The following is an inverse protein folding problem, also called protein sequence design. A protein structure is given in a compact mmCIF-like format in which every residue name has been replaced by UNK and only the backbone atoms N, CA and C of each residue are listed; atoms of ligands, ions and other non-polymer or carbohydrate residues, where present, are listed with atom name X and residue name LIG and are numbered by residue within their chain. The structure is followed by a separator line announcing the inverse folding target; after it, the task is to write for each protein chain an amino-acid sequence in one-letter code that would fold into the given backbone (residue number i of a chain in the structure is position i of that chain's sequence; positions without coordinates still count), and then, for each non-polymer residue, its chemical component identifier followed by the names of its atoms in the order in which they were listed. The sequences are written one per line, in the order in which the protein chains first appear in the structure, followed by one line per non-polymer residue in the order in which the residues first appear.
data_IF_161084789898
#
_entry.id   IF_161084789898
#
_cell.length_a   1.000
_cell.length_b   1.000
_cell.length_c   1.000
_cell.angle_alpha   90.00
_cell.angle_beta   90.00
_cell.angle_gamma   90.00
#
_symmetry.space_group_name_H-M   'P 1'
#
loop_
_entity.id
_entity.type
_entity.pdbx_description
1 polymer ?
#
# COMPACT_ATOMS: atom_id res chain seq x y z
N UNK A 1 53.00 24.29 6.89
CA UNK A 1 52.21 23.31 5.70
C UNK A 1 51.79 22.40 6.58
N UNK A 2 50.58 22.40 6.37
CA UNK A 2 49.33 21.53 7.37
C UNK A 2 50.04 19.93 7.49
N UNK A 3 49.62 19.58 9.03
CA UNK A 3 49.54 18.33 8.85
C UNK A 3 47.90 17.87 8.90
N UNK A 4 47.32 16.92 8.43
CA UNK A 4 45.97 16.02 7.86
C UNK A 4 45.98 15.74 8.99
N UNK A 5 44.58 15.25 10.11
CA UNK A 5 44.37 14.34 10.55
C UNK A 5 43.47 13.15 9.43
N UNK A 6 44.16 11.96 10.14
CA UNK A 6 43.58 10.70 9.70
C UNK A 6 42.07 10.46 10.08
N UNK A 7 41.10 10.75 9.74
CA UNK A 7 39.47 10.10 10.07
C UNK A 7 40.11 8.66 9.96
N UNK A 8 39.26 7.94 11.27
CA UNK A 8 39.04 6.77 11.47
C UNK A 8 37.77 6.48 10.30
N UNK A 9 37.56 5.31 9.65
CA UNK A 9 36.27 5.16 9.09
C UNK A 9 35.46 4.81 10.55
N UNK A 10 34.56 5.77 11.14
CA UNK A 10 33.56 5.06 11.87
C UNK A 10 32.39 3.83 10.99
N UNK A 11 32.56 3.08 12.64
CA UNK A 11 32.01 1.68 12.12
C UNK A 11 30.47 1.91 11.59
N UNK A 12 30.43 1.13 11.04
CA UNK A 12 28.72 0.99 10.10
C UNK A 12 28.20 -0.14 10.67
N UNK A 13 27.35 0.43 12.11
CA UNK A 13 26.47 -0.84 13.02
C UNK A 13 25.31 -1.42 11.55
N UNK A 14 26.08 -2.35 11.40
CA UNK A 14 25.35 -4.01 10.84
C UNK A 14 24.10 -3.78 11.58
N UNK A 15 23.17 -3.73 11.62
CA UNK A 15 21.41 -3.88 12.07
C UNK A 15 21.91 -5.51 11.73
N UNK A 16 21.96 -5.97 12.87
CA UNK A 16 22.06 -7.35 13.23
C UNK A 16 20.42 -7.99 12.86
N UNK A 17 20.65 -9.11 12.10
CA UNK A 17 19.26 -9.42 11.53
C UNK A 17 18.30 -10.16 12.90
N UNK A 18 19.01 -10.02 13.92
CA UNK A 18 18.76 -10.25 15.52
C UNK A 18 17.28 -9.22 15.44
N UNK A 19 17.51 -8.05 14.92
CA UNK A 19 16.76 -7.01 15.51
C UNK A 19 15.31 -7.12 14.78
N UNK A 20 14.56 -8.02 13.97
CA UNK A 20 13.78 -7.85 12.99
C UNK A 20 12.59 -8.58 14.23
N UNK A 21 11.61 -8.17 14.59
CA UNK A 21 10.49 -9.17 15.27
C UNK A 21 9.78 -9.98 14.17
N UNK A 22 10.40 -10.91 14.54
CA UNK A 22 9.86 -12.23 13.98
C UNK A 22 8.75 -12.61 14.81
N UNK A 23 7.54 -12.35 13.98
CA UNK A 23 6.17 -12.79 14.50
C UNK A 23 5.91 -14.16 13.89
N UNK A 24 6.59 -15.34 14.82
CA UNK A 24 6.09 -16.42 14.67
C UNK A 24 5.27 -17.54 14.07
N UNK A 25 4.64 -17.20 13.01
CA UNK A 25 3.61 -17.81 12.54
C UNK A 25 3.46 -19.15 13.01
N UNK A 26 2.87 -19.80 13.33
CA UNK A 26 2.84 -21.12 13.70
C UNK A 26 2.85 -22.10 12.25
N UNK A 27 4.10 -23.07 12.33
CA UNK A 27 4.43 -23.83 11.09
C UNK A 27 5.57 -23.28 10.26
N UNK A 28 5.90 -21.86 10.77
CA UNK A 28 7.37 -21.48 9.66
C UNK A 28 8.68 -21.80 10.14
N UNK A 29 9.13 -22.42 9.01
CA UNK A 29 11.00 -22.23 9.32
C UNK A 29 11.44 -21.43 8.35
N UNK A 30 12.35 -20.26 8.83
CA UNK A 30 13.05 -19.28 8.50
C UNK A 30 14.04 -19.61 7.37
N UNK A 31 14.75 -20.98 7.51
CA UNK A 31 15.52 -21.91 6.67
C UNK A 31 14.73 -22.33 5.65
N UNK A 32 14.14 -22.61 5.50
CA UNK A 32 13.42 -22.90 4.12
C UNK A 32 13.13 -22.06 2.77
N UNK A 33 14.01 -21.49 2.23
CA UNK A 33 13.40 -20.67 0.91
C UNK A 33 12.89 -21.02 -0.07
N UNK A 34 12.47 -21.99 -0.18
CA UNK A 34 11.35 -22.37 -1.23
C UNK A 34 9.94 -22.10 -0.52
N UNK A 35 10.00 -22.33 0.94
CA UNK A 35 8.73 -22.68 1.63
C UNK A 35 8.27 -20.48 1.69
N UNK A 36 9.25 -19.90 1.82
CA UNK A 36 8.90 -18.17 1.49
C UNK A 36 8.39 -18.02 0.70
N UNK A 37 8.79 -18.20 -0.76
CA UNK A 37 8.69 -17.84 -1.89
C UNK A 37 7.30 -18.01 -2.25
N UNK A 38 6.48 -19.27 -1.90
CA UNK A 38 5.31 -19.51 -1.59
C UNK A 38 4.07 -18.58 -0.75
N UNK A 39 5.03 -18.54 1.25
CA UNK A 39 4.31 -18.11 1.73
C UNK A 39 3.45 -16.67 1.42
N UNK A 40 3.95 -15.96 0.51
CA UNK A 40 2.82 -14.84 0.08
C UNK A 40 2.19 -14.72 -1.15
N UNK A 41 1.77 -16.22 -1.56
CA UNK A 41 1.58 -16.70 -2.83
C UNK A 41 -0.22 -16.97 -2.62
N UNK A 42 -0.78 -15.58 -3.27
CA UNK A 42 -2.18 -15.74 -3.23
C UNK A 42 -2.87 -14.87 -1.24
N UNK A 43 -1.56 -14.77 -0.60
CA UNK A 43 -2.44 -14.24 0.54
C UNK A 43 -3.74 -12.55 -0.21
N UNK A 44 -4.80 -12.76 0.66
CA UNK A 44 -5.84 -12.10 0.17
C UNK A 44 -5.30 -10.17 0.77
N UNK A 45 -4.45 -10.20 1.75
CA UNK A 45 -3.79 -8.69 1.85
C UNK A 45 -2.98 -8.08 0.24
N UNK A 46 -2.13 -9.14 0.31
CA UNK A 46 -1.12 -8.75 -0.67
C UNK A 46 -1.86 -8.84 -1.99
N UNK A 47 -3.20 -9.64 -2.65
CA UNK A 47 -3.62 -9.63 -3.54
C UNK A 47 -4.36 -8.03 -3.44
N UNK A 48 -4.98 -7.63 -2.44
CA UNK A 48 -5.47 -6.21 -2.64
C UNK A 48 -4.64 -4.97 -2.48
N UNK A 49 -3.73 -5.37 -2.14
CA UNK A 49 -2.83 -4.14 -1.99
C UNK A 49 -1.55 -4.18 -2.68
N UNK A 50 -1.19 -4.85 -3.87
CA UNK A 50 -0.41 -5.26 -4.61
C UNK A 50 -0.98 -5.33 -5.99
N UNK A 51 -0.48 -5.02 -6.70
CA UNK A 51 0.75 -3.84 -7.13
C UNK A 51 0.35 -2.22 -6.34
N UNK A 52 1.32 -1.54 -6.00
CA UNK A 52 1.25 -0.43 -6.19
C UNK A 52 0.22 0.40 -7.11
N UNK A 53 -0.17 -0.19 -8.09
CA UNK A 53 -1.12 0.58 -8.43
C UNK A 53 -2.98 0.27 -7.92
N UNK A 54 -2.94 -0.54 -7.52
CA UNK A 54 -4.50 -0.75 -6.71
C UNK A 54 -4.31 -0.12 -5.63
N UNK A 55 -3.58 -0.17 -4.82
CA UNK A 55 -3.40 1.19 -3.57
C UNK A 55 -3.53 2.62 -4.15
N UNK A 56 -2.84 3.14 -5.36
CA UNK A 56 -3.44 4.11 -5.90
C UNK A 56 -4.75 4.30 -6.22
N UNK A 57 -5.15 3.44 -7.10
CA UNK A 57 -6.43 3.49 -7.02
C UNK A 57 -7.58 3.69 -6.09
N UNK A 58 -7.44 3.06 -4.51
CA UNK A 58 -7.94 2.82 -3.75
C UNK A 58 -7.62 4.11 -3.01
N UNK A 59 -6.50 4.55 -3.03
CA UNK A 59 -6.38 6.18 -2.35
C UNK A 59 -7.10 7.45 -3.19
N UNK A 60 -7.14 6.90 -4.51
CA UNK A 60 -7.57 8.10 -5.25
C UNK A 60 -9.46 8.29 -5.40
N UNK A 61 -10.08 7.18 -4.40
CA UNK A 61 -11.10 7.44 -4.37
C UNK A 61 -11.26 7.30 -3.00
N UNK A 62 -10.52 7.22 -2.21
CA UNK A 62 -11.04 7.80 -0.50
C UNK A 62 -11.05 9.08 0.06
N UNK A 63 -10.36 9.31 -0.95
CA UNK A 63 -9.98 11.17 -0.86
C UNK A 63 -10.71 12.25 -1.02
N UNK A 64 -11.87 11.19 -1.78
CA UNK A 64 -13.45 12.43 -1.97
C UNK A 64 -14.27 11.22 -1.63
N UNK A 65 -15.08 11.06 -0.24
CA UNK A 65 -15.71 10.23 0.40
C UNK A 65 -17.42 10.77 -0.52
N UNK A 66 -17.71 10.16 -1.08
CA UNK A 66 -19.30 10.41 -1.56
C UNK A 66 -19.07 10.57 -3.35
N UNK A 67 -17.53 10.62 -3.16
CA UNK A 67 -17.39 10.66 -5.05
C UNK A 67 -17.79 9.56 -5.75
N UNK A 68 -18.36 9.87 -6.84
CA UNK A 68 -18.78 8.99 -8.31
C UNK A 68 -17.92 9.11 -9.35
N UNK A 69 -17.51 8.69 -9.61
CA UNK A 69 -15.91 8.37 -11.05
C UNK A 69 -16.13 7.68 -12.19
N UNK A 70 -15.92 8.05 -13.00
CA UNK A 70 -15.85 7.26 -14.09
C UNK A 70 -14.84 6.60 -14.73
N UNK A 71 -14.46 5.34 -15.51
CA UNK A 71 -12.45 5.28 -15.73
C UNK A 71 -11.75 5.98 -16.06
N UNK A 72 -12.15 6.90 -16.50
CA UNK A 72 -11.95 8.01 -16.83
C UNK A 72 -11.08 9.04 -15.83
N UNK A 73 -12.02 9.51 -14.89
CA UNK A 73 -11.70 9.98 -13.72
C UNK A 73 -10.80 9.41 -12.60
N UNK A 74 -10.74 7.93 -12.87
CA UNK A 74 -10.20 6.91 -11.96
C UNK A 74 -9.03 6.83 -12.09
N UNK A 75 -8.46 6.39 -13.51
CA UNK A 75 -7.35 6.54 -13.51
C UNK A 75 -5.80 7.71 -13.61
N UNK A 76 -6.64 8.89 -14.38
CA UNK A 76 -5.89 9.92 -14.45
C UNK A 76 -5.76 10.32 -13.00
N UNK A 77 -7.06 10.18 -12.37
CA UNK A 77 -6.98 10.48 -10.46
C UNK A 77 -5.53 9.89 -9.68
N UNK A 78 -6.06 8.42 -10.25
CA UNK A 78 -4.81 7.28 -9.48
C UNK A 78 -3.25 7.78 -10.37
N UNK A 79 -3.02 8.36 -11.17
CA UNK A 79 -1.60 8.27 -12.27
C UNK A 79 -1.42 6.87 -12.46
N UNK A 80 -2.71 6.57 -13.15
CA UNK A 80 -1.84 5.04 -13.65
C UNK A 80 -2.95 5.07 -15.44
N UNK A 81 -2.42 3.51 -16.04
CA UNK A 81 -2.98 3.76 -17.32
C UNK A 81 -4.66 3.48 -17.06
N UNK A 82 -5.05 3.52 -18.48
CA UNK A 82 -6.36 2.65 -18.89
C UNK A 82 -6.31 1.43 -18.47
N UNK A 83 -5.41 0.93 -19.23
CA UNK A 83 -5.10 -0.39 -19.27
C UNK A 83 -4.69 -1.17 -18.12
N UNK A 84 -4.31 -0.48 -16.87
CA UNK A 84 -4.15 -0.87 -15.22
C UNK A 84 -5.32 -0.58 -14.57
N UNK A 85 -6.31 0.55 -15.01
CA UNK A 85 -7.63 0.28 -13.95
C UNK A 85 -8.19 -0.94 -14.54
N UNK A 86 -8.74 -1.31 -16.06
CA UNK A 86 -9.04 -2.49 -16.64
C UNK A 86 -8.33 -3.76 -16.10
N UNK A 87 -6.90 -4.00 -16.02
CA UNK A 87 -6.63 -5.05 -15.32
C UNK A 87 -6.36 -5.30 -14.34
N UNK A 88 -7.11 -4.33 -13.37
CA UNK A 88 -7.24 -4.90 -11.58
C UNK A 88 -8.79 -4.02 -11.01
N UNK A 89 -9.50 -3.61 -12.06
CA UNK A 89 -11.11 -3.28 -11.80
C UNK A 89 -11.55 -4.63 -10.98
N UNK A 90 -11.58 -5.96 -11.62
CA UNK A 90 -12.06 -6.94 -11.18
C UNK A 90 -11.84 -7.18 -9.88
N UNK A 91 -10.78 -7.47 -9.43
CA UNK A 91 -10.13 -7.52 -7.87
C UNK A 91 -10.86 -7.12 -7.31
N UNK A 92 -10.84 -5.14 -7.76
CA UNK A 92 -11.17 -4.24 -6.44
C UNK A 92 -12.67 -4.20 -6.41
N UNK A 93 -13.87 -4.34 -7.35
CA UNK A 93 -15.03 -4.16 -7.94
C UNK A 93 -15.03 -5.65 -7.46
N UNK A 94 -15.14 -6.29 -7.81
CA UNK A 94 -16.05 -7.92 -8.06
C UNK A 94 -15.21 -8.68 -6.90
N UNK A 95 -13.67 -9.15 -6.58
CA UNK A 95 -13.80 -10.16 -5.60
C UNK A 95 -13.57 -9.65 -4.38
N UNK A 96 -12.71 -8.27 -4.07
CA UNK A 96 -12.78 -7.45 -2.53
C UNK A 96 -13.63 -6.73 -2.39
N UNK A 97 -15.00 -6.35 -3.14
CA UNK A 97 -16.26 -4.91 -2.85
C UNK A 97 -15.65 -4.09 -2.22
N UNK A 98 -14.28 -3.73 -2.85
CA UNK A 98 -13.25 -2.08 -2.45
C UNK A 98 -14.15 -0.88 -2.92
N UNK A 99 -14.02 -1.26 -4.15
CA UNK A 99 -15.04 -0.30 -4.65
C UNK A 99 -16.65 -0.72 -5.80
N UNK A 100 -17.40 0.09 -5.31
CA UNK A 100 -18.73 -0.02 -6.10
C UNK A 100 -19.24 0.26 -7.02
N UNK A 101 -19.60 -0.32 -8.42
CA UNK A 101 -20.35 -0.27 -9.64
C UNK A 101 -22.07 0.67 -9.15
N UNK A 102 -21.69 2.27 -9.33
CA UNK A 102 -23.33 2.95 -8.56
C UNK A 102 -24.01 3.14 -9.84
N UNK A 103 -23.53 3.05 -11.07
CA UNK A 103 -24.96 3.69 -12.33
C UNK A 103 -24.14 3.83 -13.56
N UNK A 104 -24.50 4.29 -14.23
CA UNK A 104 -23.87 4.70 -14.93
C UNK A 104 -24.35 6.15 -15.59
N UNK A 105 -23.40 6.78 -16.39
CA UNK A 105 -23.61 8.19 -17.06
C UNK A 105 -24.21 8.04 -18.90
N UNK A 106 -24.75 8.17 -19.09
CA UNK A 106 -24.68 7.77 -20.11
C UNK A 106 -24.27 6.02 -21.06
N UNK A 107 -23.26 6.18 -21.93
CA UNK A 107 -22.78 4.83 -21.66
C UNK A 107 -21.98 4.03 -20.82
N UNK A 108 -20.97 5.39 -19.71
CA UNK A 108 -19.97 5.25 -19.14
C UNK A 108 -20.45 4.78 -18.08
N UNK A 109 -20.26 3.23 -16.88
CA UNK A 109 -19.90 3.18 -15.99
C UNK A 109 -19.71 4.10 -14.99
N UNK A 110 -19.98 4.35 -13.76
CA UNK A 110 -19.82 5.03 -12.15
C UNK A 110 -19.14 3.92 -11.06
N UNK A 111 -18.69 4.51 -10.47
CA UNK A 111 -17.66 3.72 -9.75
C UNK A 111 -17.55 4.44 -8.43
N UNK A 112 -17.96 4.54 -6.90
CA UNK A 112 -17.60 4.94 -6.11
C UNK A 112 -16.74 3.92 -5.13
N UNK A 113 -15.81 4.62 -3.75
CA UNK A 113 -15.61 3.79 -3.05
C UNK A 113 -16.84 3.31 -2.14
N UNK A 114 -16.81 1.77 -1.55
CA UNK A 114 -17.51 1.00 -0.60
C UNK A 114 -16.96 1.29 0.29
N UNK A 115 -18.31 2.15 0.86
CA UNK A 115 -17.79 2.77 2.73
C UNK A 115 -18.45 2.16 3.16
N UNK A 116 -19.41 1.17 2.97
CA UNK A 116 -19.99 -0.14 3.62
C UNK A 116 -18.78 -0.77 3.66
N UNK A 117 -17.80 -1.34 3.45
CA UNK A 117 -17.09 -2.84 3.06
C UNK A 117 -15.98 -2.41 4.56
N UNK A 118 -16.42 -3.53 5.48
CA UNK A 118 -14.86 -3.33 6.21
C UNK A 118 -13.74 -3.35 6.26
N UNK A 119 -13.44 -3.80 5.06
CA UNK A 119 -11.90 -3.35 4.40
C UNK A 119 -11.58 -2.25 4.11
N UNK A 120 -12.59 -1.91 3.35
CA UNK A 120 -12.34 -0.01 2.95
C UNK A 120 -12.03 0.48 4.89
N UNK A 121 -12.70 0.23 5.60
CA UNK A 121 -13.17 1.08 6.54
C UNK A 121 -11.54 0.61 7.48
N UNK A 122 -10.70 -0.52 7.58
CA UNK A 122 -9.36 -1.10 8.12
C UNK A 122 -8.20 -0.84 7.15
N UNK A 123 -8.47 -0.24 5.99
CA UNK A 123 -7.75 0.01 5.28
C UNK A 123 -7.45 1.56 4.94
N UNK A 124 -8.38 2.91 5.47
CA UNK A 124 -8.27 4.15 6.33
C UNK A 124 -7.58 3.88 7.83
N UNK A 125 -8.45 3.40 8.35
CA UNK A 125 -7.79 2.75 9.72
C UNK A 125 -6.38 2.91 9.76
N UNK A 126 -5.41 2.15 9.40
CA UNK A 126 -4.06 2.11 8.60
C UNK A 126 -3.29 3.17 7.94
N UNK A 127 -4.31 3.54 7.17
CA UNK A 127 -3.54 5.12 6.42
C UNK A 127 -3.23 6.00 7.21
N UNK A 128 -4.50 6.10 8.59
CA UNK A 128 -4.82 7.37 9.57
C UNK A 128 -3.06 6.84 10.31
N UNK A 129 -3.09 6.02 10.99
CA UNK A 129 -2.21 5.53 11.81
C UNK A 129 -0.76 5.42 11.55
N UNK A 130 -0.79 4.90 10.24
CA UNK A 130 0.57 4.91 9.26
C UNK A 130 1.02 6.59 9.26
N UNK A 131 0.15 7.64 8.87
CA UNK A 131 0.21 8.86 8.66
C UNK A 131 0.64 9.71 10.13
N UNK A 132 0.22 9.03 11.06
CA UNK A 132 0.36 9.86 12.82
C UNK A 132 1.61 9.42 12.66
N UNK A 133 2.41 8.02 12.69
CA UNK A 133 3.69 8.05 12.62
C UNK A 133 4.83 8.77 12.28
N UNK A 134 4.53 8.53 10.83
CA UNK A 134 4.90 9.41 9.71
C UNK A 134 5.64 10.78 10.22
N UNK A 135 4.38 11.46 11.17
CA UNK A 135 4.29 12.59 11.39
C UNK A 135 5.16 13.14 12.51
N UNK A 136 4.81 12.14 13.23
CA UNK A 136 6.11 12.07 14.85
C UNK A 136 7.56 12.24 14.06
N UNK A 137 7.90 11.16 13.55
CA UNK A 137 8.92 10.12 13.10
C UNK A 137 9.97 12.09 12.15
N UNK A 138 9.47 12.53 11.13
CA UNK A 138 9.36 13.70 10.56
C UNK A 138 9.66 15.01 11.53
N UNK A 139 8.86 15.16 12.72
CA UNK A 139 9.01 15.99 13.74
C UNK A 139 10.11 15.79 14.61
N UNK A 140 10.63 14.49 14.79
CA UNK A 140 12.12 14.03 15.87
C UNK A 140 13.21 14.08 15.14
N UNK A 141 12.94 14.46 13.74
CA UNK A 141 14.20 14.25 12.94
C UNK A 141 14.47 15.15 11.69
N UNK A 142 13.50 16.14 12.67
CA UNK A 142 13.98 17.91 11.52
C UNK A 142 14.97 18.50 11.98
N UNK A 143 15.72 18.19 13.43
CA UNK A 143 16.56 19.37 13.73
C UNK A 143 18.23 18.38 13.68
N UNK A 144 17.76 17.12 13.13
CA UNK A 144 19.61 16.85 13.29
C UNK A 144 19.86 16.90 11.74
#
# INVERSE_FOLDING_TARGET
MSSVPKDEPGESEELSDEDVPTVAIEGFDADDLEEIDTLFEGHPLIEVLTPESKVRIILALLRVPEGTFRPTDIYDRARISHDTWHKYKETLVDKYGVIDHVGNIGNSPLYSINEDSDLVALIDSMISAAGEQKREWITDHRDE
#
